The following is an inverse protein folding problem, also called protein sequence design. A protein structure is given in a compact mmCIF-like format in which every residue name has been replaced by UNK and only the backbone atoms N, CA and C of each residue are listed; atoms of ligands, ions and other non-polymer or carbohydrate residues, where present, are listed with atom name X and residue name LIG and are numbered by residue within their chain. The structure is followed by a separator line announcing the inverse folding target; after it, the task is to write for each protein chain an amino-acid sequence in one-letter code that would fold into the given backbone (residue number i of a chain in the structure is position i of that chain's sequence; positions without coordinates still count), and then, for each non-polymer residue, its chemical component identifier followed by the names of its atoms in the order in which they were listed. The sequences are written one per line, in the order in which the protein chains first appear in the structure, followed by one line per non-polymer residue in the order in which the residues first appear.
data_IF_056179230715
#
_entry.id   IF_056179230715
#
_cell.length_a   1.000
_cell.length_b   1.000
_cell.length_c   1.000
_cell.angle_alpha   90.00
_cell.angle_beta   90.00
_cell.angle_gamma   90.00
#
_symmetry.space_group_name_H-M   'P 1'
#
loop_
_entity.id
_entity.type
_entity.pdbx_description
1 polymer ?
#
# COMPACT_ATOMS: atom_id res chain seq x y z
N UNK A 1 -25.66 -11.37 17.32
CA UNK A 1 -26.60 -12.19 16.43
C UNK A 1 -25.70 -12.60 15.11
N UNK A 2 -24.93 -14.18 15.07
CA UNK A 2 -24.62 -14.46 13.63
C UNK A 2 -25.47 -14.72 12.33
N UNK A 3 -25.27 -13.92 10.64
CA UNK A 3 -26.47 -14.16 9.90
C UNK A 3 -25.38 -13.76 8.61
N UNK A 4 -24.88 -15.19 7.65
CA UNK A 4 -24.65 -15.07 6.58
C UNK A 4 -25.37 -14.47 5.47
N UNK A 5 -24.90 -14.14 4.45
CA UNK A 5 -24.90 -13.82 2.80
C UNK A 5 -26.82 -12.85 2.87
N UNK A 6 -26.19 -11.76 2.10
CA UNK A 6 -26.87 -11.38 1.13
C UNK A 6 -26.22 -10.00 0.43
N UNK A 7 -25.96 -10.11 -0.97
CA UNK A 7 -25.50 -8.29 -1.55
C UNK A 7 -27.01 -8.38 -2.34
N UNK A 8 -27.23 -7.53 -3.24
CA UNK A 8 -26.82 -5.99 -3.08
C UNK A 8 -27.94 -5.00 -2.40
N UNK A 9 -27.81 -3.75 -2.39
CA UNK A 9 -29.29 -3.13 -2.88
C UNK A 9 -28.81 -1.57 -2.67
N UNK A 10 -28.75 -1.07 -3.83
CA UNK A 10 -28.46 0.52 -4.56
C UNK A 10 -28.76 1.80 -3.88
N UNK A 11 -28.96 1.82 -2.44
CA UNK A 11 -29.55 2.66 -1.39
C UNK A 11 -28.42 3.08 -0.22
N UNK A 12 -27.46 2.26 -0.32
CA UNK A 12 -26.75 2.70 0.64
C UNK A 12 -25.94 4.10 0.27
N UNK A 13 -25.69 4.73 -1.25
CA UNK A 13 -24.95 5.64 -1.30
C UNK A 13 -25.34 6.86 -1.22
N UNK A 14 -26.72 7.11 -0.94
CA UNK A 14 -27.29 7.73 -0.54
C UNK A 14 -27.96 8.59 1.02
N UNK A 15 -27.58 7.84 1.70
CA UNK A 15 -26.71 8.55 3.04
C UNK A 15 -25.66 8.84 2.99
N UNK A 16 -24.34 8.22 3.14
CA UNK A 16 -23.48 9.03 2.94
C UNK A 16 -22.92 10.70 2.65
N UNK A 17 -23.77 11.18 1.75
CA UNK A 17 -23.84 12.33 0.91
C UNK A 17 -24.42 13.50 1.90
N UNK A 18 -24.91 13.25 3.10
CA UNK A 18 -25.46 14.25 4.15
C UNK A 18 -25.09 14.57 5.47
N UNK A 19 -23.95 13.73 5.53
CA UNK A 19 -23.47 13.91 7.23
C UNK A 19 -22.07 14.91 6.84
N UNK A 20 -21.49 15.24 5.81
CA UNK A 20 -20.42 16.10 5.59
C UNK A 20 -19.00 15.47 6.56
N UNK A 21 -18.88 13.77 6.74
CA UNK A 21 -17.68 13.59 7.06
C UNK A 21 -16.66 13.74 6.25
N UNK A 22 -15.32 14.17 6.55
CA UNK A 22 -14.28 14.07 5.75
C UNK A 22 -13.35 12.87 6.32
N UNK A 23 -13.46 12.13 4.73
CA UNK A 23 -13.06 10.72 5.09
C UNK A 23 -11.03 10.67 5.49
N UNK A 24 -11.06 10.72 6.87
CA UNK A 24 -9.99 10.46 7.33
C UNK A 24 -9.90 9.22 7.13
N UNK A 25 -8.36 8.42 6.66
CA UNK A 25 -8.50 7.04 6.04
C UNK A 25 -7.72 6.63 8.23
N UNK A 26 -8.73 6.00 8.82
CA UNK A 26 -7.95 5.42 9.66
C UNK A 26 -7.91 3.81 9.31
N UNK A 27 -7.64 3.12 9.15
CA UNK A 27 -6.75 1.79 9.48
C UNK A 27 -6.90 0.88 10.85
N UNK A 28 -8.04 0.12 11.00
CA UNK A 28 -7.79 -0.63 12.30
C UNK A 28 -8.84 -0.31 13.29
N UNK A 29 -9.70 -0.86 13.75
CA UNK A 29 -10.77 -0.71 15.09
C UNK A 29 -10.35 -1.59 16.36
N UNK A 30 -9.11 -1.34 16.39
CA UNK A 30 -8.91 -2.23 17.73
C UNK A 30 -7.00 -1.36 18.58
N UNK A 31 -6.76 -0.23 17.86
CA UNK A 31 -5.42 0.51 18.83
C UNK A 31 -6.61 1.52 19.60
N UNK A 32 -7.61 1.86 19.52
CA UNK A 32 -7.81 2.74 20.39
C UNK A 32 -8.47 2.76 21.42
N UNK A 33 -8.47 1.48 22.01
CA UNK A 33 -8.80 1.14 23.73
C UNK A 33 -6.78 1.62 24.18
N UNK A 34 -5.91 1.23 23.74
CA UNK A 34 -4.94 1.04 24.17
C UNK A 34 -3.73 3.02 24.29
N UNK A 35 -4.50 3.66 23.20
CA UNK A 35 -4.13 5.00 23.16
C UNK A 35 -4.34 5.55 23.97
N UNK A 36 -6.14 5.43 24.49
CA UNK A 36 -6.24 6.60 25.65
C UNK A 36 -5.35 6.15 26.74
N UNK A 37 -5.05 4.73 27.57
CA UNK A 37 -4.00 4.43 28.06
C UNK A 37 -2.50 4.86 28.10
N UNK A 38 -1.91 4.97 26.93
CA UNK A 38 -0.52 5.65 26.93
C UNK A 38 -0.69 6.77 26.72
N UNK A 39 -1.63 7.75 26.64
CA UNK A 39 -1.95 9.26 26.37
C UNK A 39 -2.16 9.83 27.98
N UNK A 40 -2.21 8.60 28.91
CA UNK A 40 -2.40 8.77 30.31
C UNK A 40 -0.82 9.30 30.98
N UNK A 41 -0.02 8.38 30.04
CA UNK A 41 1.46 8.39 31.22
C UNK A 41 2.13 9.02 30.23
N UNK A 42 1.79 9.90 29.47
CA UNK A 42 2.72 11.19 28.91
C UNK A 42 3.53 10.12 27.99
N UNK A 43 3.54 8.82 27.21
CA UNK A 43 4.31 8.32 26.26
C UNK A 43 3.87 8.62 25.05
N UNK A 44 3.50 9.84 24.05
CA UNK A 44 2.76 9.88 22.92
C UNK A 44 4.33 9.20 22.18
N UNK A 45 3.93 7.92 21.78
CA UNK A 45 5.02 7.37 20.95
C UNK A 45 5.22 7.78 19.67
N UNK A 46 6.01 8.75 18.71
CA UNK A 46 6.03 9.70 17.91
C UNK A 46 5.43 9.19 16.66
N UNK A 47 4.24 9.73 15.84
CA UNK A 47 3.82 9.10 15.03
C UNK A 47 4.42 8.73 14.07
N UNK A 48 4.94 7.69 13.85
CA UNK A 48 5.68 7.16 12.77
C UNK A 48 4.75 7.69 11.29
N UNK A 49 5.63 8.75 10.87
CA UNK A 49 4.78 9.26 9.39
C UNK A 49 5.44 8.21 8.30
N UNK A 50 4.63 7.55 7.61
CA UNK A 50 4.79 7.02 6.36
C UNK A 50 4.48 7.90 5.25
N UNK A 51 5.73 8.15 4.64
CA UNK A 51 5.78 8.78 3.37
C UNK A 51 5.70 7.91 1.49
N UNK A 52 4.78 8.33 1.52
CA UNK A 52 4.29 7.47 -0.04
C UNK A 52 5.49 8.15 -1.00
N UNK A 53 5.95 7.16 -1.81
CA UNK A 53 6.97 7.64 -2.38
C UNK A 53 6.52 7.01 -4.25
N UNK A 54 5.48 6.13 -4.67
CA UNK A 54 5.05 6.07 -5.56
C UNK A 54 4.15 5.09 -5.38
N UNK A 55 3.41 5.05 -7.22
CA UNK A 55 1.99 4.32 -7.09
C UNK A 55 2.03 3.05 -8.48
N UNK A 56 2.29 2.29 -8.36
CA UNK A 56 2.00 1.48 -9.78
C UNK A 56 0.79 0.45 -10.04
N UNK A 57 0.33 0.60 -10.79
CA UNK A 57 -1.07 -0.47 -11.13
C UNK A 57 -0.63 -1.40 -12.18
N UNK A 58 -0.93 -2.94 -11.63
CA UNK A 58 -0.76 -3.96 -11.95
C UNK A 58 -1.46 -3.98 -13.42
N UNK A 59 -0.75 -4.61 -14.51
CA UNK A 59 -1.90 -4.54 -15.86
C UNK A 59 -1.43 -6.15 -16.78
N UNK A 60 -0.83 -6.60 -15.55
CA UNK A 60 -0.22 -8.07 -16.28
C UNK A 60 0.48 -8.93 -14.88
N UNK A 61 0.42 -10.22 -15.04
CA UNK A 61 1.05 -11.19 -14.16
C UNK A 61 1.40 -12.44 -15.11
N UNK A 62 3.16 -12.61 -14.29
CA UNK A 62 3.73 -13.50 -15.79
C UNK A 62 4.20 -14.31 -13.94
N UNK A 63 3.87 -15.39 -14.36
CA UNK A 63 4.20 -16.80 -13.33
C UNK A 63 5.50 -17.68 -13.66
N UNK A 64 6.86 -17.36 -13.17
CA UNK A 64 8.15 -17.88 -13.62
C UNK A 64 8.17 -19.07 -12.47
N UNK A 65 8.63 -19.99 -13.23
CA UNK A 65 8.65 -21.66 -12.09
C UNK A 65 9.56 -21.73 -10.86
N UNK A 66 11.13 -20.67 -10.93
CA UNK A 66 11.62 -20.36 -10.04
C UNK A 66 12.04 -18.98 -9.56
N UNK A 67 11.28 -17.85 -10.03
CA UNK A 67 11.17 -16.87 -9.16
C UNK A 67 9.89 -16.74 -8.61
N UNK A 68 8.96 -17.08 -8.73
CA UNK A 68 7.20 -16.72 -8.51
C UNK A 68 6.73 -15.92 -9.28
N UNK A 69 5.63 -15.36 -8.64
CA UNK A 69 4.78 -14.44 -9.62
C UNK A 69 5.51 -13.00 -9.51
N UNK A 70 5.66 -12.62 -11.12
CA UNK A 70 6.06 -11.14 -11.33
C UNK A 70 4.83 -10.10 -12.02
N UNK A 71 4.28 -9.21 -11.10
CA UNK A 71 3.54 -8.23 -11.77
C UNK A 71 3.79 -7.01 -12.73
N UNK A 72 3.45 -7.44 -13.91
CA UNK A 72 3.72 -6.50 -15.26
C UNK A 72 3.33 -4.85 -14.66
N UNK A 73 3.40 -4.02 -14.56
CA UNK A 73 3.00 -2.29 -14.04
C UNK A 73 3.36 -1.85 -14.19
N UNK A 74 2.68 -0.35 -14.39
CA UNK A 74 2.78 0.78 -15.13
C UNK A 74 2.86 1.98 -13.87
N UNK A 75 3.71 2.36 -13.56
CA UNK A 75 3.81 3.62 -12.76
C UNK A 75 3.33 4.61 -12.69
N UNK A 76 1.82 4.88 -12.23
CA UNK A 76 1.33 5.83 -12.43
C UNK A 76 1.04 7.06 -11.86
N UNK A 77 2.15 7.22 -10.27
CA UNK A 77 2.82 8.16 -9.81
C UNK A 77 4.22 8.30 -9.11
N UNK A 78 4.73 9.08 -9.01
CA UNK A 78 6.21 9.20 -8.38
C UNK A 78 7.12 7.78 -8.65
N UNK A 79 7.90 7.34 -7.96
CA UNK A 79 8.98 6.31 -7.62
C UNK A 79 8.83 5.33 -7.28
N UNK A 80 9.45 3.89 -7.74
CA UNK A 80 9.57 2.94 -7.45
C UNK A 80 11.08 2.64 -7.18
N UNK A 81 11.19 2.92 -6.12
CA UNK A 81 12.69 2.22 -5.57
C UNK A 81 12.66 1.04 -5.51
N UNK A 82 13.59 -0.07 -5.69
CA UNK A 82 14.24 -1.52 -5.88
C UNK A 82 14.20 -1.62 -4.30
N UNK A 83 14.86 -0.28 -3.81
CA UNK A 83 15.04 -0.59 -2.12
C UNK A 83 13.79 0.15 -1.55
N UNK A 84 12.98 -0.35 -0.55
CA UNK A 84 11.69 0.31 -0.49
C UNK A 84 10.56 -1.00 -0.10
N UNK A 85 9.66 -0.35 1.13
CA UNK A 85 8.42 -0.57 1.19
C UNK A 85 7.70 -1.09 0.32
N UNK A 86 6.97 -1.81 0.47
CA UNK A 86 5.83 -1.96 -0.58
C UNK A 86 4.43 -2.33 -0.07
N UNK A 87 3.17 -1.75 -0.26
CA UNK A 87 1.78 -2.47 -0.01
C UNK A 87 0.66 -2.73 -1.17
N UNK A 88 0.04 -3.93 -1.33
CA UNK A 88 -0.92 -4.20 -2.26
C UNK A 88 -1.93 -3.72 -1.71
N UNK A 89 -2.30 -3.04 -2.46
CA UNK A 89 -3.80 -2.29 -2.62
C UNK A 89 -4.87 -2.90 -3.38
N UNK A 90 -6.22 -3.20 -2.89
CA UNK A 90 -7.20 -4.18 -3.43
C UNK A 90 -8.21 -3.53 -3.74
N UNK A 91 -8.93 -3.23 -4.11
CA UNK A 91 -10.05 -2.41 -4.24
C UNK A 91 -10.42 -1.47 -3.03
N UNK A 92 -9.16 -0.75 -2.83
CA UNK A 92 -8.99 0.34 -1.78
C UNK A 92 -8.77 -0.38 -0.25
N UNK A 93 -8.33 -1.55 0.04
CA UNK A 93 -8.22 -2.16 1.08
C UNK A 93 -6.79 -2.65 0.85
N UNK A 94 -5.49 -2.69 1.67
CA UNK A 94 -4.70 -3.22 1.72
C UNK A 94 -4.96 -4.71 2.25
N UNK A 95 -4.39 -5.75 1.29
CA UNK A 95 -3.96 -7.16 1.07
C UNK A 95 -2.47 -7.58 1.14
N UNK A 96 -2.11 -6.50 1.50
CA UNK A 96 -0.29 -7.30 1.73
C UNK A 96 0.70 -5.91 1.89
N UNK A 97 1.17 -5.91 3.08
CA UNK A 97 2.68 -5.05 3.34
C UNK A 97 3.89 -6.00 3.60
N UNK A 98 4.92 -5.63 2.60
CA UNK A 98 6.03 -6.18 2.94
C UNK A 98 7.20 -5.14 2.37
N UNK A 99 8.27 -5.99 1.53
CA UNK A 99 9.65 -5.66 0.40
C UNK A 99 9.37 -5.92 -0.53
N UNK A 100 10.09 -5.31 -1.69
CA UNK A 100 10.18 -5.56 -3.20
C UNK A 100 11.43 -6.68 -2.75
N UNK A 101 10.94 -7.85 -4.42
CA UNK A 101 11.69 -8.66 -4.28
C UNK A 101 12.64 -8.65 -5.35
N UNK A 102 12.20 -7.97 -6.85
CA UNK A 102 12.73 -7.37 -7.05
C UNK A 102 12.17 -6.57 -8.12
N UNK A 103 13.10 -5.84 -9.05
CA UNK A 103 12.42 -4.69 -9.81
C UNK A 103 13.37 -4.55 -11.07
N UNK A 104 12.32 -4.41 -12.14
CA UNK A 104 13.53 -5.02 -13.43
C UNK A 104 12.35 -3.76 -14.87
N UNK A 105 13.28 -3.19 -15.59
CA UNK A 105 12.95 -2.70 -16.62
C UNK A 105 13.30 -3.58 -17.50
N UNK A 106 11.79 -4.37 -18.37
CA UNK A 106 12.25 -5.31 -19.57
C UNK A 106 12.83 -6.43 -19.10
N UNK A 107 14.21 -6.87 -19.14
CA UNK A 107 15.07 -7.80 -18.42
C UNK A 107 15.99 -7.33 -17.51
N UNK A 108 16.11 -6.08 -17.71
CA UNK A 108 17.36 -5.74 -16.46
C UNK A 108 16.83 -4.73 -15.27
N UNK A 109 17.70 -5.80 -14.12
CA UNK A 109 17.52 -4.90 -12.98
C UNK A 109 17.38 -3.79 -13.01
N UNK A 110 17.10 -2.18 -11.98
CA UNK A 110 16.89 -0.91 -12.30
C UNK A 110 16.89 -0.81 -10.47
N UNK A 111 17.68 0.61 -10.59
CA UNK A 111 17.27 1.18 -9.08
C UNK A 111 16.26 1.83 -8.46
N UNK A 112 15.56 2.11 -9.60
CA UNK A 112 14.29 3.00 -9.38
C UNK A 112 13.62 2.94 -10.77
N UNK A 113 12.07 2.93 -10.73
CA UNK A 113 11.50 3.44 -12.13
C UNK A 113 10.17 4.45 -11.71
N UNK A 114 10.46 5.58 -12.24
CA UNK A 114 9.47 6.75 -12.44
C UNK A 114 8.38 6.65 -13.02
N UNK A 115 7.39 7.90 -12.46
CA UNK A 115 5.97 8.04 -13.26
C UNK A 115 6.26 7.73 -14.99
N UNK A 116 4.65 7.43 -15.29
CA UNK A 116 5.24 6.98 -16.73
C UNK A 116 5.78 5.91 -17.43
N UNK A 117 6.68 5.06 -16.68
CA UNK A 117 7.61 4.00 -17.37
C UNK A 117 6.82 2.54 -17.04
N UNK A 118 6.67 1.36 -17.77
CA UNK A 118 6.27 -0.01 -17.35
C UNK A 118 7.65 -0.32 -16.56
N UNK A 119 7.53 -1.29 -15.58
CA UNK A 119 8.50 -2.27 -14.82
C UNK A 119 7.87 -3.61 -14.49
N UNK A 120 8.92 -4.64 -14.05
CA UNK A 120 7.90 -5.87 -13.79
C UNK A 120 8.37 -5.58 -12.16
N UNK A 121 7.22 -5.89 -11.05
CA UNK A 121 7.71 -5.85 -9.99
C UNK A 121 7.90 -7.38 -9.35
N UNK A 122 8.28 -8.07 -8.44
CA UNK A 122 8.08 -9.07 -7.64
C UNK A 122 8.21 -8.89 -6.38
N UNK A 123 7.26 -9.36 -5.40
CA UNK A 123 6.94 -8.92 -3.79
C UNK A 123 7.60 -9.68 -3.00
N UNK A 124 8.16 -9.60 -2.01
CA UNK A 124 8.72 -10.67 -1.26
C UNK A 124 7.52 -11.57 -0.74
N UNK A 125 8.10 -12.61 -0.94
CA UNK A 125 6.60 -13.79 -0.12
C UNK A 125 5.11 -13.70 -0.40
N UNK A 126 5.03 -13.01 -1.54
CA UNK A 126 3.90 -12.81 -1.57
C UNK A 126 3.72 -13.35 -3.17
N UNK A 127 2.40 -14.11 -3.68
CA UNK A 127 2.11 -14.34 -5.06
C UNK A 127 0.74 -14.40 -5.62
N UNK A 128 -0.23 -13.58 -4.95
CA UNK A 128 -1.29 -13.19 -4.94
C UNK A 128 -1.52 -12.22 -5.92
N UNK A 129 -1.01 -11.59 -6.41
CA UNK A 129 -0.53 -10.04 -7.22
C UNK A 129 -1.85 -10.53 -7.92
N UNK A 130 -3.15 -9.53 -8.76
CA UNK A 130 -4.20 -9.60 -9.19
C UNK A 130 -4.01 -8.49 -10.37
N UNK A 131 -4.41 -8.62 -11.59
CA UNK A 131 -4.97 -6.98 -12.51
C UNK A 131 -5.58 -6.30 -11.82
N UNK A 132 -5.40 -4.98 -11.76
CA UNK A 132 -6.24 -4.24 -11.27
C UNK A 132 -5.66 -4.05 -9.69
N UNK A 133 -4.49 -4.65 -8.93
CA UNK A 133 -4.31 -4.01 -8.02
C UNK A 133 -3.48 -3.13 -8.33
N UNK A 134 -3.23 -2.01 -7.17
CA UNK A 134 -2.46 -1.30 -6.81
C UNK A 134 -0.92 -1.50 -6.08
N UNK A 135 -0.15 -1.35 -6.41
CA UNK A 135 1.37 -1.27 -5.61
C UNK A 135 2.18 -0.21 -5.24
N UNK A 136 1.82 0.63 -4.15
CA UNK A 136 2.10 1.75 -3.16
C UNK A 136 3.35 1.66 -2.92
N UNK A 137 4.51 2.29 -2.91
CA UNK A 137 5.64 2.09 -2.98
C UNK A 137 5.95 3.24 -1.17
N UNK A 138 6.67 2.90 -0.07
CA UNK A 138 6.70 3.88 1.02
C UNK A 138 7.87 3.88 1.56
N UNK A 139 7.61 4.98 2.75
CA UNK A 139 9.20 4.54 3.47
C UNK A 139 8.27 5.10 4.36
N UNK A 140 8.85 4.39 6.09
CA UNK A 140 8.58 4.73 7.71
C UNK A 140 10.03 5.40 7.85
N UNK A 141 9.66 7.15 8.09
CA UNK A 141 10.06 7.50 8.35
C UNK A 141 10.61 7.56 10.26
N UNK A 142 11.54 7.04 10.51
CA UNK A 142 12.14 7.17 11.70
C UNK A 142 13.21 8.41 11.56
N UNK A 143 12.62 9.61 12.25
CA UNK A 143 12.88 10.94 12.26
C UNK A 143 13.84 11.26 11.56
N UNK A 144 13.40 12.07 10.32
CA UNK A 144 13.82 13.18 9.71
C UNK A 144 15.17 13.69 10.75
N UNK A 145 16.14 13.50 10.30
CA UNK A 145 17.75 14.09 10.91
C UNK A 145 17.39 15.12 9.93
N UNK A 146 16.98 16.46 11.19
CA UNK A 146 17.24 17.65 10.29
C UNK A 146 18.56 18.17 10.33
N UNK A 147 18.92 18.23 9.26
CA UNK A 147 19.69 19.70 8.43
C UNK A 147 21.32 19.83 9.56
N UNK A 148 22.08 19.49 8.87
CA UNK A 148 23.03 19.82 9.00
C UNK A 148 23.40 21.37 9.92
N UNK A 149 24.21 21.89 10.82
CA UNK A 149 25.21 22.77 10.79
C UNK A 149 25.96 22.31 11.54
#
# INVERSE_FOLDING_TARGET
IVGFHVRPDSNARAAADRERVEIRTYRIIYEAVEEVKLAMEGLLAPEKKEIVLGEAEVRQIFKIAKIGTIAGCFVRSGVIPRTGRVRVIRNGVEVYDGTLASLKRFKDDVREVREGFECGIGIENFNDVKVGDLIESYHRGGRALAQRH
#
